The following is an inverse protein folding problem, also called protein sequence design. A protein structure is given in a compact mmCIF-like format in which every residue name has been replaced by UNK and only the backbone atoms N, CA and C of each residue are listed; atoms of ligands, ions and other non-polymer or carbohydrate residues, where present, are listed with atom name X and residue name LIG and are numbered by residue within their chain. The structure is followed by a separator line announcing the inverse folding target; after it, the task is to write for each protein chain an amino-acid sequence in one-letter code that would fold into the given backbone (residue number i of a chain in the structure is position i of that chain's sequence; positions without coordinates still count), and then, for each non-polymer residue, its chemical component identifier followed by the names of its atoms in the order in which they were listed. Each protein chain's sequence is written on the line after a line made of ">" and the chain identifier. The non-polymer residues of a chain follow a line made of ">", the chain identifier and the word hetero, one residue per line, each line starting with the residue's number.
data_IF_675357862989
#
_entry.id   IF_675357862989
#
_cell.length_a   1.000
_cell.length_b   1.000
_cell.length_c   1.000
_cell.angle_alpha   90.00
_cell.angle_beta   90.00
_cell.angle_gamma   90.00
#
_symmetry.space_group_name_H-M   'P 1'
#
loop_
_entity.id
_entity.type
_entity.pdbx_description
1 polymer ?
#
# COMPACT_ATOMS: atom_id res chain seq x y z
N UNK A 1 22.82 -28.93 10.83
CA UNK A 1 22.37 -27.49 9.89
C UNK A 1 21.60 -28.21 8.69
N UNK A 2 20.58 -27.46 8.65
CA UNK A 2 19.75 -28.17 7.46
C UNK A 2 19.97 -27.08 6.39
N UNK A 3 20.48 -28.08 4.83
CA UNK A 3 20.19 -27.08 3.67
C UNK A 3 18.72 -27.28 3.35
N UNK A 4 18.55 -26.48 2.75
CA UNK A 4 17.04 -26.54 1.80
C UNK A 4 17.26 -26.38 0.32
N UNK A 5 17.12 -27.07 -0.38
CA UNK A 5 17.53 -26.94 -1.91
C UNK A 5 16.02 -26.04 -2.54
N UNK A 6 16.15 -25.20 -3.25
CA UNK A 6 15.05 -24.53 -3.70
C UNK A 6 15.16 -24.80 -5.51
N UNK A 7 14.54 -25.59 -6.41
CA UNK A 7 14.49 -25.90 -7.74
C UNK A 7 14.07 -24.44 -7.82
N UNK A 8 14.74 -24.23 -9.37
CA UNK A 8 14.35 -23.31 -10.40
C UNK A 8 12.93 -23.16 -10.43
N UNK A 9 12.40 -22.21 -10.32
CA UNK A 9 10.67 -21.68 -10.23
C UNK A 9 10.34 -22.33 -11.98
N UNK A 10 9.59 -22.37 -12.44
CA UNK A 10 9.07 -22.89 -13.89
C UNK A 10 8.87 -21.43 -14.36
N UNK A 11 8.77 -20.96 -15.32
CA UNK A 11 8.14 -19.90 -15.84
C UNK A 11 6.44 -19.56 -14.83
N UNK A 12 5.85 -20.85 -15.35
CA UNK A 12 4.34 -20.96 -14.85
C UNK A 12 4.16 -20.70 -13.73
N UNK A 13 4.71 -20.97 -12.68
CA UNK A 13 5.00 -20.66 -11.48
C UNK A 13 5.28 -18.84 -10.98
N UNK A 14 6.52 -18.77 -11.63
CA UNK A 14 6.91 -17.20 -11.92
C UNK A 14 5.82 -16.18 -11.88
N UNK A 15 4.72 -16.69 -13.23
CA UNK A 15 3.64 -16.04 -13.88
C UNK A 15 2.46 -15.79 -11.99
N UNK A 16 2.27 -16.89 -11.62
CA UNK A 16 1.91 -17.30 -10.22
C UNK A 16 2.17 -16.54 -9.32
N UNK A 17 2.90 -16.41 -9.19
CA UNK A 17 3.41 -15.50 -8.14
C UNK A 17 3.54 -14.37 -8.31
N UNK A 18 3.25 -13.68 -9.66
CA UNK A 18 3.53 -12.14 -9.99
C UNK A 18 2.07 -11.97 -9.41
N UNK A 19 1.12 -12.62 -10.11
CA UNK A 19 -0.21 -12.31 -9.96
C UNK A 19 -0.78 -12.41 -8.24
N UNK A 20 0.03 -13.50 -7.64
CA UNK A 20 -0.48 -13.18 -6.14
C UNK A 20 0.05 -11.79 -5.40
N UNK A 21 1.42 -11.48 -6.03
CA UNK A 21 1.76 -10.07 -5.53
C UNK A 21 1.09 -8.85 -6.11
N UNK A 22 0.12 -9.04 -7.51
CA UNK A 22 -0.59 -7.87 -8.10
C UNK A 22 -2.20 -7.61 -6.98
N UNK A 23 -2.36 -8.99 -6.39
CA UNK A 23 -3.71 -9.31 -5.40
C UNK A 23 -3.41 -8.62 -4.71
N UNK A 24 -2.07 -9.20 -3.61
CA UNK A 24 -1.62 -8.26 -2.61
C UNK A 24 -1.61 -6.70 -2.29
N UNK A 25 -1.10 -6.40 -3.85
CA UNK A 25 -1.22 -4.79 -4.04
C UNK A 25 -2.28 -4.01 -3.96
N UNK A 26 -3.07 -4.40 -4.36
CA UNK A 26 -4.43 -4.19 -4.90
C UNK A 26 -4.85 -4.17 -3.15
N UNK A 27 -4.64 -5.19 -2.13
CA UNK A 27 -5.56 -4.86 -1.09
C UNK A 27 -4.95 -4.55 -0.03
N UNK A 28 -3.37 -3.85 -0.45
CA UNK A 28 -2.78 -2.94 0.28
C UNK A 28 -3.21 -1.21 0.09
N UNK A 29 -3.27 -0.74 -1.33
CA UNK A 29 -4.38 -0.10 -1.75
C UNK A 29 -5.50 0.09 -1.62
N UNK A 30 -6.43 -0.97 -1.41
CA UNK A 30 -7.69 -0.82 -0.51
C UNK A 30 -7.41 -0.52 1.00
N UNK A 31 -6.48 -1.02 2.09
CA UNK A 31 -6.28 -0.70 3.34
C UNK A 31 -5.95 0.99 3.30
N UNK A 32 -5.12 1.53 2.62
CA UNK A 32 -4.61 2.77 2.66
C UNK A 32 -6.21 3.81 1.95
N UNK A 33 -6.76 3.43 1.20
CA UNK A 33 -7.94 4.35 1.20
C UNK A 33 -9.06 3.65 2.15
N UNK A 34 -9.13 3.03 2.90
CA UNK A 34 -10.11 2.86 4.25
C UNK A 34 -9.86 3.40 5.11
N UNK A 35 -8.05 3.58 5.66
CA UNK A 35 -7.70 4.45 6.52
C UNK A 35 -7.75 5.55 6.51
N UNK A 36 -7.65 6.03 4.64
CA UNK A 36 -7.93 7.66 4.77
C UNK A 36 -9.16 8.35 4.99
N UNK A 37 -10.15 7.08 4.59
CA UNK A 37 -11.58 7.54 4.88
C UNK A 37 -11.52 7.81 6.56
N UNK A 38 -11.21 6.63 6.95
CA UNK A 38 -11.66 6.56 8.58
C UNK A 38 -11.07 8.15 8.88
N UNK A 39 -9.50 8.20 9.18
CA UNK A 39 -9.02 9.38 9.21
C UNK A 39 -9.55 11.02 9.01
N UNK A 40 -9.75 10.98 7.67
CA UNK A 40 -11.04 12.38 7.57
C UNK A 40 -12.43 12.32 8.30
N UNK A 41 -12.70 11.28 8.31
CA UNK A 41 -14.49 11.18 9.55
C UNK A 41 -13.59 11.75 11.12
N UNK A 42 -12.86 10.93 11.43
CA UNK A 42 -11.86 11.58 13.04
C UNK A 42 -11.74 13.10 12.36
N UNK A 43 -11.13 13.54 11.38
CA UNK A 43 -10.96 14.85 11.50
C UNK A 43 -12.44 15.87 11.49
N UNK A 44 -13.27 15.16 11.04
CA UNK A 44 -14.73 16.10 10.90
C UNK A 44 -15.16 15.72 12.71
N UNK A 45 -14.94 14.64 13.16
CA UNK A 45 -15.60 14.76 14.69
C UNK A 45 -15.08 15.70 15.59
N UNK A 46 -13.54 15.48 15.42
CA UNK A 46 -13.09 16.74 16.11
C UNK A 46 -13.09 18.53 15.34
N UNK A 47 -13.64 18.38 14.63
CA UNK A 47 -13.93 20.01 13.99
C UNK A 47 -14.95 20.45 14.46
N UNK A 48 -16.32 19.26 14.87
CA UNK A 48 -17.56 19.00 16.09
C UNK A 48 -17.04 19.67 17.34
N UNK A 49 -16.01 19.00 17.83
CA UNK A 49 -15.40 19.11 18.82
C UNK A 49 -14.60 20.39 19.63
N UNK A 50 -14.30 21.43 18.13
CA UNK A 50 -14.03 22.60 18.31
C UNK A 50 -12.50 22.82 17.72
N UNK A 51 -12.12 22.03 17.22
CA UNK A 51 -10.76 21.75 15.88
C UNK A 51 -10.94 23.16 14.80
N UNK A 52 -10.16 23.92 14.71
CA UNK A 52 -10.18 25.09 13.63
C UNK A 52 -10.13 24.66 12.48
N UNK A 53 -11.29 25.13 12.07
CA UNK A 53 -10.87 24.75 10.16
C UNK A 53 -9.77 25.05 9.51
N UNK A 54 -9.24 25.96 9.83
CA UNK A 54 -7.08 25.83 9.52
C UNK A 54 -6.73 24.63 9.80
N UNK A 55 -6.68 24.63 10.99
CA UNK A 55 -5.84 22.56 11.55
C UNK A 55 -6.67 21.73 10.86
N UNK A 56 -8.09 21.11 10.47
CA UNK A 56 -8.36 20.84 9.72
C UNK A 56 -7.97 20.86 8.81
N UNK A 57 -8.49 21.65 7.49
CA UNK A 57 -7.69 21.51 6.53
C UNK A 57 -6.08 21.31 6.05
N UNK A 58 -5.11 21.97 7.24
CA UNK A 58 -3.70 21.01 7.17
C UNK A 58 -3.94 19.58 7.64
N UNK A 59 -4.72 19.67 8.30
CA UNK A 59 -4.97 17.38 9.08
C UNK A 59 -4.81 16.72 7.04
N UNK A 60 -6.24 17.55 6.44
CA UNK A 60 -6.35 16.82 5.35
C UNK A 60 -5.43 16.88 4.32
N UNK A 61 -4.99 17.89 4.31
CA UNK A 61 -3.80 18.16 3.59
C UNK A 61 -2.13 16.78 3.39
N UNK A 62 -2.22 16.98 4.78
CA UNK A 62 -1.30 15.99 5.20
C UNK A 62 -1.66 14.47 4.96
N UNK A 63 -3.13 14.21 5.50
CA UNK A 63 -3.18 12.83 5.41
C UNK A 63 -3.26 12.52 4.06
N UNK A 64 -3.37 13.68 2.84
CA UNK A 64 -3.39 13.38 1.42
C UNK A 64 -2.00 12.83 0.70
N UNK A 65 -1.21 14.19 1.40
CA UNK A 65 0.15 13.35 1.71
C UNK A 65 1.10 12.30 1.82
N UNK A 66 0.56 11.77 2.76
CA UNK A 66 0.61 10.21 3.37
C UNK A 66 0.27 9.64 2.53
N UNK A 67 -1.41 9.33 2.42
CA UNK A 67 -1.64 8.40 1.26
C UNK A 67 -1.38 8.41 -0.08
N UNK A 68 -0.98 9.30 -0.53
CA UNK A 68 -0.52 9.36 -1.83
C UNK A 68 1.24 8.66 -1.61
N UNK A 69 2.22 9.19 -0.80
CA UNK A 69 3.32 8.85 -0.53
C UNK A 69 3.30 7.30 -0.37
N UNK A 70 2.48 6.93 0.18
CA UNK A 70 2.45 5.13 0.81
C UNK A 70 2.24 4.61 -0.77
N UNK A 71 0.60 5.29 -1.30
CA UNK A 71 0.44 4.12 -2.40
C UNK A 71 1.48 4.07 -3.40
N UNK A 72 2.15 5.39 -3.70
CA UNK A 72 3.87 5.48 -4.70
C UNK A 72 4.73 4.35 -4.30
N UNK A 73 4.73 3.85 -2.32
CA UNK A 73 5.89 2.79 -1.94
C UNK A 73 4.88 1.39 -2.49
N UNK A 74 3.79 1.27 -2.28
CA UNK A 74 3.21 0.23 -2.68
C UNK A 74 3.52 -0.43 -3.70
N UNK A 75 2.87 1.01 -4.96
CA UNK A 75 3.79 0.26 -6.44
C UNK A 75 5.05 0.25 -6.51
N UNK A 76 5.71 1.08 -5.91
CA UNK A 76 7.43 0.76 -6.24
C UNK A 76 8.04 -0.63 -5.35
N UNK A 77 7.27 -1.37 -4.82
CA UNK A 77 7.45 -2.49 -4.43
C UNK A 77 6.62 -3.46 -4.81
N UNK A 78 5.44 -3.43 -5.55
CA UNK A 78 5.41 -4.51 -6.81
C UNK A 78 5.95 -4.42 -7.85
N UNK A 79 6.51 -3.29 -8.69
CA UNK A 79 7.12 -3.17 -9.61
C UNK A 79 8.48 -3.90 -9.37
N UNK A 80 8.93 -3.70 -8.44
CA UNK A 80 10.69 -4.11 -7.98
C UNK A 80 10.32 -5.81 -7.66
N UNK A 81 9.23 -6.47 -6.88
CA UNK A 81 8.83 -7.85 -6.95
C UNK A 81 8.87 -8.38 -8.04
N UNK A 82 7.96 -7.76 -9.12
CA UNK A 82 8.07 -8.10 -10.24
C UNK A 82 8.90 -8.22 -11.39
N UNK A 83 9.87 -6.94 -11.11
CA UNK A 83 10.81 -7.31 -12.13
C UNK A 83 11.68 -8.26 -11.12
N UNK A 84 12.24 -8.82 -9.88
CA UNK A 84 13.03 -10.18 -9.63
C UNK A 84 12.22 -10.80 -9.75
N UNK A 85 10.80 -11.35 -9.67
CA UNK A 85 10.47 -12.56 -9.66
C UNK A 85 10.55 -13.09 -11.62
N UNK A 86 10.69 -12.44 -12.34
CA UNK A 86 11.00 -12.15 -13.86
C UNK A 86 12.07 -12.30 -14.02
N UNK A 87 13.15 -11.56 -13.49
CA UNK A 87 14.12 -11.52 -14.30
C UNK A 87 15.12 -13.27 -13.70
N UNK A 88 15.73 -13.84 -14.42
CA UNK A 88 16.98 -14.71 -13.67
C UNK A 88 18.42 -14.43 -13.86
#
# INVERSE_FOLDING_TARGET
>A
MIRLFLPPLTEERRKELVKKCQGEGEHSKIAIRNIRRDAIEHIKKLQKNGLSEDAAKDAEADMQQITDKFTAQVEKHLDAKEKEIMSV
#
